data_IF_232897827223
#
_entry.id   IF_232897827223
#
_cell.length_a   1.000
_cell.length_b   1.000
_cell.length_c   1.000
_cell.angle_alpha   90.00
_cell.angle_beta   90.00
_cell.angle_gamma   90.00
#
_symmetry.space_group_name_H-M   'P 1'
#
loop_
_entity.id
_entity.type
_entity.pdbx_description
1 polymer ?
#
# COMPACT_ATOMS: atom_id res chain seq x y z
N UNK A 1 5.70 -8.17 3.83
CA UNK A 1 4.86 -8.37 2.84
C UNK A 1 3.38 -6.63 2.39
N UNK A 2 3.16 -6.24 1.61
CA UNK A 2 2.39 -4.77 1.50
C UNK A 2 1.01 -5.72 0.87
N UNK A 3 -0.10 -5.52 1.02
CA UNK A 3 -1.55 -6.21 0.17
C UNK A 3 -1.97 -4.49 -0.05
N UNK A 4 -1.96 -4.42 -1.45
CA UNK A 4 -2.54 -3.02 -1.73
C UNK A 4 -3.88 -3.69 -2.94
N UNK A 5 -5.31 -3.25 -2.83
CA UNK A 5 -6.08 -3.66 -3.29
C UNK A 5 -6.47 -1.61 -4.09
N UNK A 6 -6.73 -2.34 -5.41
CA UNK A 6 -6.71 -0.74 -6.11
C UNK A 6 -7.95 -0.29 -6.39
N UNK A 7 -8.53 1.00 -6.52
CA UNK A 7 -10.04 1.33 -6.52
C UNK A 7 -10.21 0.99 -7.71
N UNK A 8 -9.29 1.28 -8.86
CA UNK A 8 -10.02 0.79 -10.18
C UNK A 8 -10.96 -0.60 -10.25
N UNK A 9 -11.34 -1.05 -11.31
CA UNK A 9 -12.27 -2.21 -11.96
C UNK A 9 -13.24 -1.96 -13.07
N UNK A 10 -13.15 -0.49 -13.74
CA UNK A 10 -14.20 -0.09 -14.57
C UNK A 10 -13.33 -0.45 -15.80
N UNK A 11 -14.35 -0.86 -16.99
CA UNK A 11 -13.80 -0.74 -18.24
C UNK A 11 -13.55 -2.21 -18.85
N UNK A 12 -12.65 -2.30 -19.97
CA UNK A 12 -12.75 -3.94 -20.48
C UNK A 12 -11.09 -4.30 -19.37
N UNK A 13 -11.23 -5.50 -19.52
CA UNK A 13 -10.12 -6.52 -19.29
C UNK A 13 -8.77 -6.33 -20.20
N UNK A 14 -9.12 -5.80 -20.89
CA UNK A 14 -7.32 -5.06 -21.87
C UNK A 14 -6.63 -4.42 -21.29
N UNK A 15 -6.74 -3.92 -20.56
CA UNK A 15 -5.98 -2.78 -20.02
C UNK A 15 -5.44 -3.05 -18.91
N UNK A 16 -5.89 -4.25 -17.76
CA UNK A 16 -5.16 -4.88 -16.95
C UNK A 16 -4.43 -6.37 -17.27
N UNK A 17 -4.86 -6.76 -18.12
CA UNK A 17 -3.89 -7.88 -18.69
C UNK A 17 -2.80 -7.39 -19.65
N UNK A 18 -2.91 -6.28 -20.42
CA UNK A 18 -1.73 -5.95 -20.96
C UNK A 18 -0.38 -5.49 -19.77
N UNK A 19 -1.33 -4.65 -18.62
CA UNK A 19 -0.54 -4.43 -17.62
C UNK A 19 0.56 -5.33 -17.07
N UNK A 20 -0.51 -6.39 -16.78
CA UNK A 20 0.15 -7.76 -16.17
C UNK A 20 1.05 -9.09 -17.24
N UNK A 21 1.07 -8.83 -18.44
CA UNK A 21 1.51 -9.83 -19.22
C UNK A 21 2.34 -8.75 -20.31
N UNK A 22 2.15 -8.19 -20.46
CA UNK A 22 2.61 -7.23 -21.92
C UNK A 22 1.39 -7.05 -23.21
N UNK A 23 2.11 -6.12 -23.72
CA UNK A 23 0.58 -5.34 -25.14
C UNK A 23 0.66 -6.73 -26.41
N UNK A 24 1.37 -7.30 -26.52
CA UNK A 24 1.98 -8.63 -27.13
C UNK A 24 1.65 -10.05 -26.98
N UNK A 25 1.61 -10.22 -25.57
CA UNK A 25 0.52 -11.22 -24.80
C UNK A 25 -0.54 -11.82 -25.52
N UNK A 26 -1.44 -11.32 -25.98
CA UNK A 26 -2.93 -12.00 -25.95
C UNK A 26 -2.83 -12.11 -27.82
N UNK A 27 -1.94 -11.06 -28.22
CA UNK A 27 -1.75 -11.54 -29.59
C UNK A 27 -0.82 -12.56 -30.28
N UNK A 28 0.42 -12.72 -29.52
CA UNK A 28 1.70 -13.55 -29.88
C UNK A 28 2.31 -14.12 -28.70
N UNK A 29 1.63 -13.92 -27.55
CA UNK A 29 1.53 -14.97 -26.70
C UNK A 29 2.96 -14.77 -25.73
N UNK A 30 3.70 -13.51 -26.31
CA UNK A 30 4.68 -13.15 -25.53
C UNK A 30 4.66 -12.66 -24.25
N UNK A 31 5.41 -12.94 -23.12
CA UNK A 31 5.16 -12.62 -22.05
C UNK A 31 6.30 -11.36 -22.00
N UNK A 32 6.04 -9.90 -21.05
CA UNK A 32 6.54 -8.88 -20.78
C UNK A 32 7.80 -9.45 -19.76
N UNK A 33 9.60 -9.30 -20.10
CA UNK A 33 10.06 -9.40 -19.21
C UNK A 33 10.04 -9.63 -17.15
N UNK A 34 10.52 -10.08 -17.16
CA UNK A 34 10.42 -10.62 -15.52
C UNK A 34 8.82 -10.51 -15.33
N UNK A 35 7.66 -11.33 -15.93
CA UNK A 35 6.03 -11.19 -15.96
C UNK A 35 6.06 -13.19 -16.14
N UNK A 36 5.67 -13.98 -14.84
CA UNK A 36 5.35 -15.15 -15.16
C UNK A 36 4.09 -15.29 -14.23
N UNK A 37 3.30 -16.19 -15.47
CA UNK A 37 1.86 -16.40 -14.69
C UNK A 37 2.29 -17.55 -13.99
N UNK A 38 1.29 -17.07 -12.02
CA UNK A 38 2.01 -18.59 -11.52
C UNK A 38 0.55 -19.22 -11.17
N UNK A 39 -0.78 -18.57 -11.33
CA UNK A 39 -2.26 -19.57 -11.76
C UNK A 39 -2.97 -18.58 -12.45
N UNK A 40 -4.50 -19.61 -13.12
CA UNK A 40 -5.48 -18.79 -14.12
C UNK A 40 -4.87 -18.92 -15.00
N UNK A 41 -5.74 -18.13 -15.92
CA UNK A 41 -6.17 -18.21 -17.61
C UNK A 41 -6.10 -17.06 -17.86
N UNK A 42 -5.38 -16.36 -18.78
CA UNK A 42 -5.66 -14.88 -18.98
C UNK A 42 -6.58 -14.99 -19.93
N UNK A 43 -6.74 -15.90 -20.96
CA UNK A 43 -7.95 -15.52 -22.20
C UNK A 43 -9.23 -15.12 -21.33
N UNK A 44 -9.56 -17.00 -20.65
CA UNK A 44 -10.66 -16.59 -19.48
C UNK A 44 -10.95 -15.18 -18.63
N UNK A 45 -10.33 -15.19 -18.29
CA UNK A 45 -9.81 -14.11 -17.41
C UNK A 45 -10.64 -12.65 -17.77
N UNK A 46 -9.71 -12.57 -18.77
CA UNK A 46 -10.23 -11.58 -19.96
C UNK A 46 -11.93 -11.34 -20.30
N UNK A 47 -12.15 -12.61 -21.05
CA UNK A 47 -13.44 -12.70 -21.80
C UNK A 47 -14.44 -12.52 -20.62
N UNK A 48 -14.29 -13.08 -19.55
CA UNK A 48 -15.32 -12.51 -18.51
C UNK A 48 -15.48 -11.12 -18.40
N UNK A 49 -14.69 -10.61 -17.85
CA UNK A 49 -14.16 -9.03 -17.42
C UNK A 49 -15.23 -8.34 -19.12
N UNK A 50 -14.81 -8.81 -19.91
CA UNK A 50 -15.62 -7.97 -20.94
C UNK A 50 -17.22 -8.80 -21.43
N UNK A 51 -17.11 -9.64 -20.70
CA UNK A 51 -18.43 -10.07 -21.20
C UNK A 51 -19.17 -9.22 -19.96
N UNK A 52 -19.05 -9.02 -19.14
CA UNK A 52 -19.78 -8.53 -17.21
C UNK A 52 -20.26 -7.08 -18.21
N UNK A 53 -21.69 -6.70 -17.54
CA UNK A 53 -22.18 -5.57 -17.58
C UNK A 53 -22.11 -4.77 -16.40
N UNK A 54 -21.24 -5.21 -15.52
CA UNK A 54 -21.37 -4.89 -13.67
C UNK A 54 -21.14 -3.22 -14.37
N UNK A 55 -20.88 -2.17 -13.20
CA UNK A 55 -20.39 -0.62 -13.47
C UNK A 55 -18.36 -0.83 -13.10
N UNK A 56 -18.91 -2.20 -11.83
CA UNK A 56 -17.08 -2.33 -11.74
C UNK A 56 -17.41 -4.08 -12.47
N UNK A 57 -15.86 -4.19 -13.41
CA UNK A 57 -16.11 -5.92 -13.93
C UNK A 57 -15.22 -6.69 -13.26
N UNK A 58 -14.06 -5.78 -12.57
CA UNK A 58 -12.99 -6.70 -11.86
C UNK A 58 -12.56 -6.27 -10.89
N UNK A 59 -11.92 -6.81 -9.78
CA UNK A 59 -11.01 -6.04 -8.64
C UNK A 59 -9.67 -6.74 -8.99
N UNK A 60 -8.94 -6.19 -8.65
CA UNK A 60 -7.27 -6.13 -9.34
C UNK A 60 -6.75 -5.44 -7.42
N UNK A 61 -5.44 -5.58 -7.40
CA UNK A 61 -4.22 -5.63 -6.47
C UNK A 61 -2.92 -6.30 -6.29
N UNK A 62 -2.44 -6.11 -5.69
CA UNK A 62 -1.00 -6.39 -5.73
C UNK A 62 -0.76 -7.18 -4.11
N UNK A 63 0.16 -8.31 -4.06
CA UNK A 63 1.00 -8.33 -2.88
C UNK A 63 2.92 -7.96 -3.60
N UNK A 64 2.58 -7.50 -2.53
CA UNK A 64 4.16 -6.44 -2.80
C UNK A 64 5.12 -7.07 -1.79
N UNK A 65 6.41 -7.01 -2.04
CA UNK A 65 7.15 -8.00 -1.07
C UNK A 65 8.39 -7.22 -1.09
N UNK A 66 9.23 -6.69 -0.05
CA UNK A 66 10.16 -6.26 0.31
C UNK A 66 11.51 -6.74 0.04
N UNK A 67 11.22 -8.63 0.53
CA UNK A 67 12.20 -9.25 -0.32
C UNK A 67 12.81 -9.47 -1.34
N UNK A 68 13.63 -10.56 -1.59
CA UNK A 68 13.94 -10.69 -3.04
C UNK A 68 13.03 -11.69 -4.02
N UNK A 69 12.84 -11.68 -5.14
CA UNK A 69 12.23 -12.89 -6.00
C UNK A 69 12.77 -13.93 -4.75
N UNK A 70 14.05 -14.72 -5.22
CA UNK A 70 14.46 -15.76 -4.61
C UNK A 70 14.51 -16.01 -3.62
N UNK A 71 14.67 -15.31 -2.22
CA UNK A 71 14.43 -15.60 -0.87
C UNK A 71 13.06 -16.10 -0.09
N UNK A 72 11.93 -16.22 -1.23
CA UNK A 72 10.56 -16.79 -0.75
C UNK A 72 10.41 -17.64 -1.85
N UNK A 73 10.75 -19.03 -1.39
CA UNK A 73 10.43 -20.44 -1.89
C UNK A 73 8.76 -20.41 -2.77
N UNK A 74 8.66 -20.99 -3.13
CA UNK A 74 7.74 -21.25 -4.78
C UNK A 74 6.67 -22.03 -3.36
N UNK A 75 6.79 -22.70 -2.78
CA UNK A 75 6.01 -23.41 -2.10
C UNK A 75 5.42 -22.16 -0.81
N UNK A 76 5.88 -21.27 -0.60
CA UNK A 76 5.59 -20.28 0.63
C UNK A 76 4.93 -19.20 -0.37
N UNK A 77 5.11 -18.93 -1.83
CA UNK A 77 4.38 -18.08 -2.48
C UNK A 77 2.90 -18.59 -2.83
N UNK A 78 3.12 -20.17 -3.08
CA UNK A 78 1.70 -20.93 -3.21
C UNK A 78 1.13 -20.66 -1.79
N UNK A 79 1.67 -21.27 -0.31
CA UNK A 79 0.55 -21.32 0.74
C UNK A 79 -0.05 -19.75 0.78
N UNK A 80 0.80 -18.34 0.23
CA UNK A 80 0.37 -17.21 0.35
C UNK A 80 -0.67 -16.92 -0.34
N UNK A 81 -0.87 -17.03 -1.11
CA UNK A 81 -1.57 -17.23 -2.57
C UNK A 81 -2.68 -17.75 -1.61
N UNK A 82 -2.75 -18.76 -1.50
CA UNK A 82 -3.93 -19.90 -1.00
C UNK A 82 -4.58 -19.46 0.18
N UNK A 83 -3.64 -19.12 0.94
CA UNK A 83 -4.39 -18.15 2.00
C UNK A 83 -5.07 -16.80 1.62
N UNK A 84 -4.71 -16.16 0.62
CA UNK A 84 -5.25 -14.86 0.96
C UNK A 84 -6.20 -15.37 0.03
N UNK A 85 -6.76 -16.25 -1.30
CA UNK A 85 -8.00 -16.42 -2.18
C UNK A 85 -9.11 -17.31 -0.43
N UNK A 86 -8.63 -17.86 0.72
CA UNK A 86 -9.37 -17.92 1.23
C UNK A 86 -9.72 -17.46 2.41
N UNK A 87 -9.25 -16.05 2.42
CA UNK A 87 -9.37 -15.18 3.29
C UNK A 87 -10.38 -14.23 2.07
N UNK A 88 -9.91 -14.08 0.92
CA UNK A 88 -10.74 -13.30 -0.34
C UNK A 88 -12.00 -13.51 -0.04
N UNK A 89 -12.19 -15.20 -0.18
CA UNK A 89 -13.45 -16.08 -0.69
C UNK A 89 -14.05 -16.53 0.20
N UNK A 90 -13.96 -16.28 1.35
CA UNK A 90 -14.24 -17.05 2.53
C UNK A 90 -16.33 -17.83 2.79
N UNK A 91 -15.88 -18.96 2.41
CA UNK A 91 -17.07 -19.91 2.49
C UNK A 91 -17.77 -19.59 1.13
N UNK A 92 -16.64 -19.37 0.01
CA UNK A 92 -16.85 -19.37 -1.25
C UNK A 92 -16.16 -20.97 -2.11
N UNK A 93 -17.13 -21.91 -2.53
CA UNK A 93 -15.69 -22.90 -3.13
C UNK A 93 -15.00 -22.76 -4.62
N UNK A 94 -14.03 -22.74 -4.93
CA UNK A 94 -12.89 -22.92 -5.93
C UNK A 94 -13.29 -22.85 -6.72
N UNK A 95 -14.56 -23.60 -7.28
CA UNK A 95 -15.18 -23.77 -8.44
C UNK A 95 -16.02 -22.44 -9.21
N UNK A 96 -16.23 -21.64 -7.91
CA UNK A 96 -17.58 -20.70 -7.88
C UNK A 96 -16.90 -19.36 -8.66
N UNK A 97 -15.34 -19.06 -8.63
CA UNK A 97 -14.44 -17.55 -8.78
C UNK A 97 -13.45 -17.95 -9.66
N UNK A 98 -12.99 -16.76 -10.38
CA UNK A 98 -11.84 -17.12 -11.28
C UNK A 98 -10.60 -15.95 -10.96
N UNK A 99 -9.69 -16.41 -10.40
CA UNK A 99 -8.66 -15.49 -9.80
C UNK A 99 -7.29 -15.71 -11.43
N UNK A 100 -6.49 -14.85 -11.93
CA UNK A 100 -5.60 -14.79 -12.34
C UNK A 100 -4.68 -14.08 -11.62
N UNK A 101 -3.29 -15.03 -11.62
CA UNK A 101 -1.78 -14.35 -10.84
C UNK A 101 -1.43 -14.66 -11.52
N UNK A 102 -0.54 -13.03 -11.33
CA UNK A 102 1.27 -13.19 -12.37
C UNK A 102 2.23 -12.46 -11.00
N UNK A 103 2.99 -13.18 -11.09
CA UNK A 103 4.23 -12.79 -10.80
C UNK A 103 5.07 -11.51 -11.48
N UNK A 104 5.59 -10.78 -10.69
CA UNK A 104 6.34 -9.94 -11.57
C UNK A 104 7.68 -9.61 -10.50
N UNK A 105 8.95 -9.76 -11.41
CA UNK A 105 10.47 -9.56 -10.35
C UNK A 105 11.48 -8.24 -11.32
N UNK A 106 10.72 -7.75 -12.39
CA UNK A 106 10.99 -6.24 -13.05
C UNK A 106 11.02 -5.24 -12.27
N UNK A 107 10.48 -5.27 -11.25
CA UNK A 107 10.13 -4.05 -10.32
C UNK A 107 11.74 -3.63 -9.54
N UNK A 108 12.08 -2.69 -9.11
CA UNK A 108 13.31 -2.89 -8.32
C UNK A 108 12.91 -1.80 -7.00
N UNK A 109 13.70 -1.99 -5.98
CA UNK A 109 13.58 -1.00 -4.92
C UNK A 109 14.34 0.21 -5.30
N UNK A 110 13.42 1.22 -4.88
CA UNK A 110 14.01 2.30 -5.72
C UNK A 110 14.97 2.89 -4.19
N UNK A 111 15.24 2.16 -2.93
CA UNK A 111 16.46 2.67 -2.00
C UNK A 111 17.70 1.75 -2.51
N UNK A 112 17.72 0.85 -3.12
CA UNK A 112 18.22 -0.65 -2.91
C UNK A 112 18.88 -0.60 -4.34
N UNK A 113 17.72 -0.43 -5.41
CA UNK A 113 17.90 -1.21 -6.85
C UNK A 113 17.77 -2.53 -6.92
N UNK A 114 17.39 -3.56 -5.92
CA UNK A 114 17.29 -4.60 -6.08
C UNK A 114 16.43 -5.48 -6.62
N UNK A 115 15.74 -6.23 -7.28
CA UNK A 115 14.70 -6.94 -8.06
C UNK A 115 14.05 -6.79 -6.41
N UNK A 116 12.49 -6.95 -6.82
CA UNK A 116 11.18 -7.13 -5.63
C UNK A 116 10.22 -7.71 -6.23
N UNK A 117 9.84 -8.43 -5.73
CA UNK A 117 9.07 -9.52 -5.86
C UNK A 117 7.32 -8.74 -5.37
N UNK A 118 6.16 -9.11 -7.00
CA UNK A 118 4.94 -8.21 -6.63
C UNK A 118 4.26 -9.84 -7.15
N UNK A 119 3.45 -10.27 -6.69
CA UNK A 119 2.53 -11.34 -6.82
C UNK A 119 0.74 -10.33 -7.33
N UNK A 120 0.32 -9.89 -8.36
CA UNK A 120 -0.48 -9.37 -8.58
C UNK A 120 -1.83 -10.25 -9.02
N UNK A 121 -2.63 -9.93 -8.53
CA UNK A 121 -4.12 -11.18 -8.89
C UNK A 121 -5.35 -9.54 -9.63
N UNK A 122 -5.74 -10.19 -10.24
CA UNK A 122 -6.64 -9.86 -11.28
C UNK A 122 -8.45 -10.83 -11.03
N UNK A 123 -9.58 -10.42 -10.90
CA UNK A 123 -10.62 -10.69 -10.20
C UNK A 123 -11.66 -10.44 -11.05
N UNK A 124 -12.45 -11.35 -12.00
CA UNK A 124 -13.73 -10.68 -12.44
C UNK A 124 -14.82 -11.28 -11.83
N UNK A 125 -15.62 -10.09 -11.47
CA UNK A 125 -16.59 -9.67 -10.48
C UNK A 125 -17.78 -10.10 -10.76
N UNK A 126 -17.30 -11.43 -11.05
CA UNK A 126 -18.97 -12.57 -11.60
C UNK A 126 -18.57 -13.44 -11.00
N UNK A 127 -19.48 -14.06 -10.31
CA UNK A 127 -19.75 -15.57 -9.62
C UNK A 127 -20.23 -16.78 -10.54
N UNK A 128 -19.44 -18.10 -10.59
CA UNK A 128 -19.72 -18.22 -12.15
C UNK A 128 -20.39 -19.14 -12.30
N UNK A 129 -21.25 -19.32 -11.29
CA UNK A 129 -22.45 -20.65 -11.08
C UNK A 129 -23.85 -19.80 -11.48
N UNK A 130 -24.07 -18.56 -10.59
CA UNK A 130 -25.00 -17.69 -10.87
C UNK A 130 -24.63 -16.43 -11.78
N UNK A 131 -23.60 -16.35 -12.27
CA UNK A 131 -23.85 -15.04 -13.22
C UNK A 131 -23.86 -14.28 -12.46
N UNK A 132 -24.02 -13.53 -11.14
CA UNK A 132 -24.06 -12.33 -9.98
C UNK A 132 -22.67 -11.84 -9.91
N UNK A 133 -23.02 -10.32 -9.81
CA UNK A 133 -22.05 -9.71 -9.02
C UNK A 133 -21.12 -10.13 -7.99
N UNK A 134 -20.62 -10.43 -8.40
CA UNK A 134 -19.10 -11.16 -6.67
C UNK A 134 -18.28 -9.80 -6.94
N UNK A 135 -18.37 -9.35 -5.03
CA UNK A 135 -18.44 -8.56 -4.71
C UNK A 135 -16.61 -8.72 -3.53
N UNK A 136 -15.60 -9.07 -4.29
CA UNK A 136 -14.57 -9.62 -3.72
C UNK A 136 -14.05 -9.00 -1.64
N UNK A 137 -14.12 -7.72 -2.49
CA UNK A 137 -13.66 -6.62 -1.58
C UNK A 137 -14.42 -5.45 -1.36
N UNK A 138 -14.95 -4.78 -0.15
CA UNK A 138 -15.63 -3.46 -0.24
C UNK A 138 -14.72 -2.58 1.30
N UNK A 139 -14.01 -1.80 0.70
CA UNK A 139 -12.90 -1.44 1.82
C UNK A 139 -13.76 -0.72 3.21
N UNK A 140 -14.63 -0.26 3.00
CA UNK A 140 -15.51 0.10 4.33
C UNK A 140 -15.45 -0.59 5.48
N UNK A 141 -15.69 -2.37 4.94
CA UNK A 141 -15.78 -3.53 5.81
C UNK A 141 -14.37 -4.02 5.82
N UNK A 142 -14.07 -4.47 4.93
CA UNK A 142 -13.05 -5.44 4.97
C UNK A 142 -11.08 -4.80 5.32
N UNK A 143 -11.51 -3.57 4.88
CA UNK A 143 -10.02 -3.32 4.94
C UNK A 143 -9.46 -3.29 6.40
N UNK A 144 -10.04 -3.58 7.46
CA UNK A 144 -9.48 -4.12 9.16
C UNK A 144 -9.14 -5.52 8.90
N UNK A 145 -9.89 -6.44 8.49
CA UNK A 145 -9.47 -7.66 8.39
C UNK A 145 -8.95 -8.31 7.13
N UNK A 146 -8.31 -7.17 6.08
CA UNK A 146 -7.31 -7.31 5.57
C UNK A 146 -5.67 -7.01 5.78
N UNK A 147 -6.01 -5.98 7.00
CA UNK A 147 -4.44 -5.45 7.54
C UNK A 147 -4.31 -6.76 8.32
N UNK A 148 -5.64 -6.99 9.44
CA UNK A 148 -5.12 -8.47 10.20
C UNK A 148 -5.11 -9.55 9.74
N UNK A 149 -5.24 -10.04 8.31
CA UNK A 149 -4.39 -10.91 7.36
C UNK A 149 -3.24 -10.80 7.02
N UNK A 150 -2.96 -9.72 6.71
CA UNK A 150 -1.72 -9.08 6.29
C UNK A 150 -0.66 -9.58 7.20
N UNK A 151 -0.73 -8.58 8.62
CA UNK A 151 0.30 -8.94 9.47
C UNK A 151 0.15 -10.74 10.24
N UNK A 152 -0.66 -11.22 10.41
CA UNK A 152 -0.19 -12.33 10.71
C UNK A 152 0.04 -13.39 9.42
N UNK A 153 0.29 -13.21 7.83
CA UNK A 153 1.22 -13.37 7.20
C UNK A 153 2.27 -13.23 7.60
N UNK A 154 2.65 -11.71 7.52
CA UNK A 154 3.78 -11.51 7.56
C UNK A 154 4.56 -12.10 8.95
N UNK A 155 4.13 -12.29 9.67
CA UNK A 155 4.60 -12.85 10.57
C UNK A 155 4.89 -14.47 11.04
N UNK A 156 4.05 -15.07 10.12
CA UNK A 156 3.96 -16.38 9.88
C UNK A 156 5.06 -16.75 8.36
N UNK A 157 5.13 -16.11 8.13
CA UNK A 157 6.29 -16.16 6.90
C UNK A 157 7.47 -15.85 6.83
N UNK A 158 7.53 -14.70 8.04
CA UNK A 158 8.60 -14.00 8.17
C UNK A 158 9.01 -12.71 7.68
N UNK A 159 7.66 -12.13 7.04
CA UNK A 159 8.15 -11.46 5.75
C UNK A 159 7.87 -10.01 6.99
N UNK A 160 8.91 -9.03 5.96
CA UNK A 160 8.78 -7.75 6.44
C UNK A 160 7.60 -7.13 7.05
N UNK A 161 7.15 -6.62 7.71
CA UNK A 161 5.91 -5.83 7.91
C UNK A 161 6.05 -4.39 7.50
N UNK A 162 5.32 -3.68 6.72
CA UNK A 162 5.36 -2.52 6.19
C UNK A 162 4.57 -1.09 7.42
N UNK A 163 4.24 -2.08 8.21
CA UNK A 163 3.46 -1.13 9.61
C UNK A 163 4.74 -1.25 10.78
N UNK A 164 5.53 -1.96 10.52
CA UNK A 164 6.86 -1.60 11.46
C UNK A 164 7.46 -0.39 11.59
N UNK A 165 7.45 -0.36 12.98
CA UNK A 165 8.10 1.45 13.31
C UNK A 165 9.18 1.85 12.45
N UNK A 166 10.21 0.75 12.21
CA UNK A 166 11.91 1.08 11.45
C UNK A 166 11.15 1.46 9.90
N UNK A 167 10.04 0.92 9.66
CA UNK A 167 10.16 1.65 8.06
C UNK A 167 9.21 2.47 8.35
N UNK A 168 8.75 2.73 9.20
CA UNK A 168 7.87 4.40 9.39
C UNK A 168 8.79 5.43 9.14
N UNK A 169 8.52 5.97 7.98
CA UNK A 169 8.84 7.65 7.96
C UNK A 169 8.92 8.76 8.95
N UNK A 170 9.81 9.39 9.63
CA UNK A 170 9.52 10.25 10.74
C UNK A 170 8.40 11.92 10.23
N UNK A 171 8.82 11.89 9.21
CA UNK A 171 7.68 12.72 8.06
C UNK A 171 6.96 12.08 7.04
N UNK A 172 6.09 11.67 6.45
CA UNK A 172 5.49 11.30 5.52
C UNK A 172 5.23 12.71 4.48
N UNK A 173 6.57 12.63 3.40
CA UNK A 173 6.08 13.81 2.37
C UNK A 173 4.83 13.80 1.93
N UNK A 174 4.21 15.22 1.15
CA UNK A 174 3.02 15.44 0.92
C UNK A 174 2.29 14.18 -0.31
N UNK A 175 0.90 14.00 -0.32
CA UNK A 175 0.44 13.12 -0.83
C UNK A 175 -0.08 13.73 -1.90
N UNK A 176 0.96 13.24 -2.96
CA UNK A 176 0.88 13.88 -4.44
C UNK A 176 -0.40 13.66 -5.05
N UNK A 177 -1.96 12.97 -4.42
CA UNK A 177 -2.76 12.85 -5.71
C UNK A 177 -3.66 13.74 -5.05
N UNK A 178 -3.19 15.14 -4.24
CA UNK A 178 -4.02 16.75 -4.26
C UNK A 178 -3.11 17.67 -5.23
N UNK A 179 -3.39 18.12 -6.33
CA UNK A 179 -2.58 19.15 -6.62
C UNK A 179 -2.60 20.07 -5.24
N UNK A 180 -1.66 20.61 -5.00
CA UNK A 180 -1.53 21.80 -3.65
C UNK A 180 -1.52 22.87 -4.25
N UNK A 181 -1.78 24.01 -4.40
CA UNK A 181 -1.50 25.42 -4.52
C UNK A 181 0.44 25.50 -3.96
N UNK A 182 1.37 25.83 -4.64
CA UNK A 182 2.40 25.85 -4.17
C UNK A 182 2.50 26.61 -3.32
N UNK A 183 2.03 27.43 -2.10
CA UNK A 183 2.18 27.82 -0.72
C UNK A 183 1.87 26.93 0.04
N UNK A 184 1.09 25.74 -0.22
CA UNK A 184 1.25 24.68 1.07
C UNK A 184 2.24 23.59 0.85
N UNK A 185 3.22 23.50 -0.16
CA UNK A 185 3.77 22.70 -0.12
C UNK A 185 4.99 23.42 0.30
N UNK A 186 5.44 24.37 -0.04
CA UNK A 186 6.75 25.04 0.62
C UNK A 186 6.36 25.44 2.56
N UNK A 187 5.28 25.37 2.69
CA UNK A 187 4.75 25.63 4.03
C UNK A 187 4.91 23.63 4.78
N UNK A 188 4.42 22.89 3.99
CA UNK A 188 4.72 21.79 4.66
C UNK A 188 6.25 21.29 4.95
N UNK A 189 7.41 21.53 3.83
CA UNK A 189 8.65 21.73 4.03
C UNK A 189 9.25 22.39 5.32
N UNK A 190 8.81 23.52 5.08
CA UNK A 190 9.39 24.46 6.34
C UNK A 190 9.07 23.37 7.59
N UNK A 191 7.84 23.84 7.65
CA UNK A 191 7.32 22.27 9.05
C UNK A 191 8.88 20.98 8.89
N UNK A 192 8.82 20.56 8.13
CA UNK A 192 9.38 19.20 8.24
C UNK A 192 10.67 19.36 8.70
N UNK A 193 11.47 20.31 8.01
CA UNK A 193 12.50 20.74 8.04
C UNK A 193 12.63 21.11 9.63
N UNK A 194 12.06 22.43 10.29
CA UNK A 194 11.89 22.74 11.24
C UNK A 194 11.83 21.63 12.76
N UNK A 195 10.86 20.55 12.53
CA UNK A 195 10.90 19.33 13.15
C UNK A 195 12.03 18.78 13.29
N UNK A 196 12.37 18.25 11.65
CA UNK A 196 13.58 17.32 11.83
C UNK A 196 14.61 18.15 12.56
N UNK A 197 15.24 19.41 12.55
CA UNK A 197 16.25 20.33 13.22
C UNK A 197 16.05 19.74 14.72
N UNK A 198 14.98 20.48 15.36
CA UNK A 198 14.06 20.20 16.86
C UNK A 198 14.29 18.35 17.14
N UNK A 199 14.62 17.01 16.19
CA UNK A 199 14.47 16.13 16.57
C UNK A 199 15.89 15.90 16.57
N UNK A 200 16.46 16.32 16.10
CA UNK A 200 18.08 16.09 16.19
C UNK A 200 18.82 16.22 17.08
N UNK A 201 18.20 17.78 17.58
CA UNK A 201 18.65 18.10 18.80
C UNK A 201 18.24 18.18 19.89
N UNK A 202 17.89 16.14 19.56
CA UNK A 202 16.77 15.65 20.78
C UNK A 202 15.54 16.05 21.74
N UNK A 203 15.11 17.83 21.33
CA UNK A 203 14.23 18.17 21.86
C UNK A 203 12.47 17.54 21.54
N UNK A 204 12.57 17.20 20.59
CA UNK A 204 11.19 16.29 20.52
C UNK A 204 11.40 14.53 21.03
N UNK A 205 11.00 14.27 22.06
CA UNK A 205 10.63 13.11 22.94
C UNK A 205 9.57 12.14 22.25
N UNK A 206 8.56 12.89 22.22
CA UNK A 206 6.81 12.68 22.34
C UNK A 206 6.49 13.05 21.97
N UNK A 207 5.06 12.80 20.82
CA UNK A 207 4.20 13.43 20.52
C UNK A 207 3.22 15.06 20.89
N UNK A 208 3.39 14.91 22.15
CA UNK A 208 3.47 16.30 23.44
C UNK A 208 4.46 17.33 22.92
N UNK A 209 5.02 16.61 22.60
CA UNK A 209 6.39 17.75 22.34
C UNK A 209 6.43 18.17 20.83
N UNK A 210 6.01 17.39 20.29
CA UNK A 210 5.39 18.04 18.56
C UNK A 210 4.18 19.04 18.72
N UNK A 211 3.48 18.64 19.10
CA UNK A 211 2.45 19.99 19.49
C UNK A 211 3.04 20.96 19.86
N UNK A 212 3.86 20.76 20.72
CA UNK A 212 4.01 22.29 21.83
C UNK A 212 4.97 23.09 20.42
N UNK A 213 6.15 22.04 19.69
CA UNK A 213 6.87 22.82 19.01
C UNK A 213 5.97 23.34 17.78
N UNK A 214 5.10 22.72 17.31
CA UNK A 214 4.02 23.52 15.97
C UNK A 214 3.69 24.98 16.61
N UNK A 215 3.22 24.82 17.76
CA UNK A 215 1.67 25.61 18.30
C UNK A 215 3.07 27.01 18.42
N UNK A 216 4.20 27.05 18.85
CA UNK A 216 5.55 27.36 19.70
C UNK A 216 5.97 27.94 18.00
N UNK A 217 5.67 27.69 16.58
CA UNK A 217 7.17 27.97 15.76
C UNK A 217 6.47 29.19 15.23
N UNK A 218 8.12 30.02 15.61
CA UNK A 218 7.99 31.17 14.92
C UNK A 218 7.45 31.75 13.11
N UNK A 219 7.18 32.65 13.16
CA UNK A 219 6.64 33.00 11.78
C UNK A 219 5.69 32.75 11.26
N UNK A 220 4.92 31.34 11.72
CA UNK A 220 3.65 30.90 10.51
C UNK A 220 2.59 31.05 11.20
N UNK A 221 2.63 31.00 12.74
CA UNK A 221 1.27 31.07 14.11
C UNK A 221 0.43 29.87 13.10
N UNK A 222 0.94 28.49 13.70
CA UNK A 222 0.42 27.32 13.53
C UNK A 222 -0.93 27.24 14.49
N UNK A 223 -1.76 26.47 14.34
CA UNK A 223 -3.32 26.39 15.54
C UNK A 223 -3.47 25.18 14.97
N UNK A 224 -3.10 23.97 16.55
CA UNK A 224 -3.51 22.59 16.46
C UNK A 224 -4.89 22.41 16.15
N UNK A 225 -5.32 22.14 15.22
CA UNK A 225 -6.73 22.06 14.66
C UNK A 225 -7.23 20.74 14.98
N UNK A 226 -6.51 19.91 14.86
CA UNK A 226 -7.19 18.50 15.26
C UNK A 226 -6.33 17.34 15.39
N UNK A 227 -6.45 16.56 16.37
CA UNK A 227 -5.97 15.80 16.91
C UNK A 227 -6.32 14.01 16.30
N UNK A 228 -5.63 13.22 15.75
CA UNK A 228 -5.63 12.11 15.47
C UNK A 228 -4.80 10.75 16.22
N UNK A 229 -5.16 9.48 16.37
CA UNK A 229 -4.06 8.35 16.25
C UNK A 229 -3.12 8.39 15.50
N UNK A 230 -3.37 8.36 13.83
CA UNK A 230 -2.47 8.66 13.11
C UNK A 230 -1.80 10.05 12.19
N UNK A 231 -2.15 11.23 12.45
CA UNK A 231 -2.01 12.49 12.08
C UNK A 231 -2.44 13.73 12.98
N UNK A 232 -1.79 14.74 12.82
CA UNK A 232 -1.99 16.38 13.72
C UNK A 232 -2.51 17.04 11.97
N UNK A 233 -3.69 17.85 12.56
CA UNK A 233 -3.95 18.88 11.26
C UNK A 233 -4.00 20.30 12.03
N UNK A 234 -2.86 21.15 11.19
CA UNK A 234 -2.79 22.52 11.62
C UNK A 234 -3.35 23.50 10.86
N UNK A 235 -3.77 24.78 11.22
CA UNK A 235 -4.57 25.78 10.85
C UNK A 235 -3.37 26.81 10.75
N UNK A 236 -2.97 27.48 9.14
CA UNK A 236 -2.03 29.06 9.41
C UNK A 236 -2.42 29.88 9.92
N UNK A 237 -2.24 31.37 10.34
CA UNK A 237 -3.10 32.14 10.66
C UNK A 237 -3.62 32.64 9.85
N UNK A 238 -3.33 33.18 8.25
CA UNK A 238 -3.08 33.41 7.37
C UNK A 238 -4.38 32.56 6.26
N UNK A 239 -4.86 31.34 6.82
CA UNK A 239 -5.43 30.68 6.01
C UNK A 239 -6.76 30.01 6.89
N UNK A 240 -7.67 29.51 6.32
CA UNK A 240 -8.78 28.53 6.95
C UNK A 240 -8.86 27.61 6.69
N UNK A 241 -7.86 26.62 5.89
CA UNK A 241 -7.71 25.29 5.60
C UNK A 241 -6.75 24.92 6.24
N UNK A 242 -7.18 23.59 7.12
CA UNK A 242 -6.39 22.77 7.39
C UNK A 242 -5.55 22.31 6.71
N UNK A 243 -3.77 22.12 7.19
CA UNK A 243 -3.13 21.24 6.85
C UNK A 243 -2.70 19.76 7.54
N UNK A 244 -2.73 18.43 6.66
CA UNK A 244 -3.07 17.58 7.65
C UNK A 244 -1.32 16.96 7.39
N UNK A 245 -0.67 17.21 8.75
CA UNK A 245 0.79 16.38 8.93
C UNK A 245 0.88 14.92 9.10
N UNK A 246 1.48 14.56 8.65
CA UNK A 246 1.41 12.49 8.53
C UNK A 246 3.01 11.90 8.85
N UNK A 247 3.43 10.94 9.50
CA UNK A 247 4.47 10.45 9.92
C UNK A 247 4.51 10.05 10.99
N UNK A 248 5.48 8.88 11.63
CA UNK A 248 5.94 8.70 12.79
C UNK A 248 5.41 9.91 14.18
N UNK A 249 6.10 11.16 13.58
CA UNK A 249 6.19 12.06 14.67
C UNK A 249 4.70 12.65 15.25
N UNK A 250 3.60 12.30 14.02
CA UNK A 250 2.60 12.92 14.56
C UNK A 250 1.79 11.55 14.88
N UNK A 251 2.00 10.44 15.39
CA UNK A 251 1.41 9.37 15.65
C UNK A 251 1.20 9.45 17.29
N UNK A 252 0.34 8.73 17.71
CA UNK A 252 -0.19 8.95 19.02
C UNK A 252 1.15 8.34 19.84
N UNK A 253 1.66 7.41 19.12
CA UNK A 253 2.47 6.05 19.96
C UNK A 253 3.56 6.74 19.66
N UNK A 254 3.99 8.11 19.12
CA UNK A 254 5.59 8.42 18.93
C UNK A 254 6.21 8.42 20.11
N UNK A 255 7.22 7.57 20.18
CA UNK A 255 8.29 7.78 20.90
C UNK A 255 9.60 7.62 20.11
N UNK A 256 10.31 8.80 20.64
CA UNK A 256 11.75 8.65 19.85
C UNK A 256 12.93 7.61 20.15
N UNK A 257 12.90 7.60 21.40
CA UNK A 257 14.06 6.29 21.93
C UNK A 257 13.22 4.69 21.36
N UNK A 258 12.51 4.36 20.97
CA UNK A 258 11.77 3.23 20.53
C UNK A 258 11.89 3.13 19.44
N UNK A 259 12.42 4.66 18.37
CA UNK A 259 11.81 4.47 17.05
C UNK A 259 13.97 4.89 16.94
N UNK A 260 14.75 4.92 17.49
CA UNK A 260 16.27 5.08 17.33
C UNK A 260 16.23 3.58 17.45
N UNK A 261 16.07 2.89 18.88
CA UNK A 261 16.18 1.69 18.93
C UNK A 261 16.17 0.54 17.73
N UNK A 262 14.94 0.93 17.18
CA UNK A 262 14.30 0.25 16.09
C UNK A 262 15.39 0.21 14.57
N UNK A 263 15.75 1.77 14.83
CA UNK A 263 16.58 1.81 13.70
C UNK A 263 17.81 1.85 13.51
N UNK A 264 18.44 1.56 14.68
CA UNK A 264 19.64 0.67 14.50
C UNK A 264 19.83 -0.79 14.94
N UNK A 265 18.59 -1.86 15.12
CA UNK A 265 18.27 -3.20 15.00
C UNK A 265 18.07 -3.38 13.50
N UNK A 266 17.67 -2.58 12.36
CA UNK A 266 17.52 -3.03 11.40
C UNK A 266 18.57 -2.66 10.72
N UNK A 267 19.41 -4.11 10.17
CA UNK A 267 20.49 -4.65 9.34
C UNK A 267 21.13 -3.62 7.88
N UNK A 268 19.60 -2.86 7.35
CA UNK A 268 19.11 -2.07 5.89
C UNK A 268 19.92 -0.81 6.09
N UNK A 269 19.95 0.00 7.10
CA UNK A 269 20.34 1.17 7.89
C UNK A 269 21.95 1.13 7.68
N UNK A 270 23.04 0.12 7.41
CA UNK A 270 24.31 0.43 7.70
C UNK A 270 24.84 -0.17 5.78
#
# INVERSE_FOLDING_TARGET
>A
MLLKIFSRGKGSGNAPINYLLGNDYMSEGQLRAGARIVSGNPVVTQAMINSSNFARRYTAGVLSFEEAPDSISEADKQAIIQDFEKAMFAGMAHDRYNVLWVEHTDKKDPKTGKPRLELNFLIPNTELYTGKRLQPYYHGQDAKYFRAWQTLTNNRFKLSDPDDVSHARLINPYDSNQSPKMSYKSLKTQIEAYLGFKLMSGKLKKREDVIKELEAMPEIGLTVTRQSAKFISVTPADSQKPIRLKGFVFDESFDFATYQAKQIADPSNT
#
